data_IF_269650298013
#
_entry.id   IF_269650298013
#
_cell.length_a   1.000
_cell.length_b   1.000
_cell.length_c   1.000
_cell.angle_alpha   90.00
_cell.angle_beta   90.00
_cell.angle_gamma   90.00
#
_symmetry.space_group_name_H-M   'P 1'
#
loop_
_entity.id
_entity.type
_entity.pdbx_description
1 polymer ?
#
# COMPACT_ATOMS: atom_id res chain seq x y z
N UNK A 1 -20.28 -34.16 -29.12
CA UNK A 1 -19.98 -33.61 -27.96
C UNK A 1 -19.44 -32.62 -27.87
N UNK A 2 -20.17 -31.33 -27.66
CA UNK A 2 -19.66 -30.14 -27.18
C UNK A 2 -18.95 -29.89 -25.70
N UNK A 3 -17.66 -30.03 -25.90
CA UNK A 3 -17.10 -29.52 -24.58
C UNK A 3 -17.88 -27.81 -23.67
N UNK A 4 -18.63 -28.20 -22.42
CA UNK A 4 -19.21 -27.42 -21.98
C UNK A 4 -17.37 -26.83 -21.41
N UNK A 5 -17.17 -25.88 -22.05
CA UNK A 5 -16.31 -24.52 -21.56
C UNK A 5 -16.36 -24.42 -19.99
N UNK A 6 -15.56 -25.00 -19.04
CA UNK A 6 -15.71 -24.88 -17.73
C UNK A 6 -14.82 -23.58 -17.74
N UNK A 7 -15.60 -22.09 -17.13
CA UNK A 7 -15.58 -20.53 -17.31
C UNK A 7 -14.54 -21.21 -15.71
N UNK A 8 -13.46 -21.05 -15.90
CA UNK A 8 -12.49 -21.01 -14.85
C UNK A 8 -12.62 -19.68 -13.62
N UNK A 9 -13.37 -20.14 -12.68
CA UNK A 9 -13.63 -19.23 -11.40
C UNK A 9 -12.28 -18.74 -10.89
N UNK A 10 -11.04 -19.40 -10.94
CA UNK A 10 -9.95 -18.18 -10.94
C UNK A 10 -9.96 -16.50 -11.29
N UNK A 11 -10.62 -16.20 -12.38
CA UNK A 11 -10.26 -14.90 -12.68
C UNK A 11 -11.43 -13.66 -11.49
N UNK A 12 -12.01 -14.42 -10.73
CA UNK A 12 -12.95 -13.45 -9.75
C UNK A 12 -12.43 -13.20 -9.14
N UNK A 13 -12.37 -11.79 -8.30
CA UNK A 13 -12.37 -11.19 -6.74
C UNK A 13 -10.52 -10.66 -6.95
N UNK A 14 -10.46 -9.99 -8.23
CA UNK A 14 -9.46 -9.22 -8.89
C UNK A 14 -10.09 -7.92 -8.38
N UNK A 15 -9.95 -6.33 -7.97
CA UNK A 15 -9.54 -5.22 -7.14
C UNK A 15 -9.01 -4.35 -7.60
N UNK A 16 -9.05 -3.22 -7.47
CA UNK A 16 -8.01 -2.17 -7.72
C UNK A 16 -8.68 -0.71 -6.82
N UNK A 17 -7.51 -0.29 -5.98
CA UNK A 17 -7.75 0.92 -5.16
C UNK A 17 -6.42 1.69 -5.55
N UNK A 18 -6.72 2.88 -5.64
CA UNK A 18 -6.06 4.25 -5.02
C UNK A 18 -5.99 4.37 -3.35
N UNK A 19 -5.03 4.51 -2.95
CA UNK A 19 -4.88 4.71 -1.53
C UNK A 19 -4.07 5.33 -0.91
N UNK A 20 -3.85 6.65 0.47
CA UNK A 20 -3.17 7.39 0.84
C UNK A 20 -2.54 6.73 1.68
N UNK A 21 -1.04 6.21 1.56
CA UNK A 21 -0.17 5.24 2.52
C UNK A 21 0.80 6.57 3.31
N UNK A 22 1.47 6.00 4.34
CA UNK A 22 2.46 6.37 4.77
C UNK A 22 3.33 5.49 4.77
N UNK A 23 3.41 4.33 3.59
CA UNK A 23 4.71 3.17 3.43
C UNK A 23 4.09 2.63 2.31
N UNK A 24 4.98 2.50 1.54
CA UNK A 24 4.91 1.46 0.20
C UNK A 24 5.60 2.23 -1.03
N UNK A 25 5.85 1.73 -2.38
CA UNK A 25 5.58 2.38 -3.63
C UNK A 25 5.06 3.43 -3.82
N UNK A 26 5.50 4.25 -4.11
CA UNK A 26 4.50 5.83 -4.72
C UNK A 26 4.84 5.95 -6.54
N UNK A 27 3.81 5.92 -7.19
CA UNK A 27 3.84 6.44 -9.11
C UNK A 27 3.83 4.67 -9.32
N UNK A 28 3.70 3.90 -8.73
CA UNK A 28 3.18 2.72 -9.83
C UNK A 28 2.21 1.82 -9.16
N UNK A 29 1.54 1.15 -9.86
CA UNK A 29 0.68 -0.23 -9.60
C UNK A 29 1.56 -1.29 -8.53
N UNK A 30 1.14 -1.83 -7.85
CA UNK A 30 1.51 -3.01 -6.88
C UNK A 30 0.36 -4.07 -6.48
N UNK A 31 1.07 -5.25 -6.84
CA UNK A 31 -0.06 -6.41 -6.31
C UNK A 31 0.16 -7.05 -5.05
N UNK A 32 -0.96 -7.03 -4.43
CA UNK A 32 -1.29 -7.46 -2.79
C UNK A 32 -1.83 -8.89 -3.06
N UNK A 33 -1.86 -10.18 -2.78
CA UNK A 33 -2.93 -10.90 -3.11
C UNK A 33 -3.27 -10.99 -1.42
N UNK A 34 -4.42 -12.05 -1.42
CA UNK A 34 -4.94 -12.22 -0.04
C UNK A 34 -3.89 -12.92 1.29
N UNK A 35 -3.44 -13.61 0.80
CA UNK A 35 -2.28 -14.28 1.35
C UNK A 35 -0.79 -13.32 1.93
N UNK A 36 0.03 -12.74 0.71
CA UNK A 36 0.51 -11.81 0.84
C UNK A 36 -0.30 -10.62 1.96
N UNK A 37 -1.20 -10.21 1.71
CA UNK A 37 -1.32 -8.94 2.71
C UNK A 37 -1.76 -9.63 4.07
N UNK A 38 -2.19 -10.88 4.50
CA UNK A 38 -1.97 -11.97 5.91
C UNK A 38 -0.82 -11.61 6.46
N UNK A 39 0.27 -12.63 5.69
CA UNK A 39 1.18 -12.55 6.05
C UNK A 39 2.38 -12.06 5.90
N UNK A 40 2.69 -10.94 5.38
CA UNK A 40 3.61 -9.02 4.96
C UNK A 40 3.05 -7.83 4.97
N UNK A 41 1.79 -7.63 5.62
CA UNK A 41 1.09 -6.48 5.62
C UNK A 41 2.37 -5.14 6.16
N UNK A 42 2.62 -5.80 7.35
CA UNK A 42 4.17 -5.15 7.95
C UNK A 42 5.07 -4.63 6.90
N UNK A 43 5.22 -5.46 6.21
CA UNK A 43 6.39 -5.12 4.81
C UNK A 43 5.75 -3.98 3.95
N UNK A 44 4.33 -4.59 3.29
CA UNK A 44 3.90 -4.06 2.37
C UNK A 44 3.04 -2.42 2.64
N UNK A 45 2.79 -2.50 3.66
CA UNK A 45 1.85 -1.15 4.24
C UNK A 45 2.20 -0.46 5.23
N UNK A 46 3.37 -1.17 6.13
CA UNK A 46 4.30 -0.74 7.46
C UNK A 46 3.71 -1.14 8.67
N UNK A 47 2.14 -1.68 8.30
CA UNK A 47 1.23 -2.25 9.81
C UNK A 47 1.06 -3.84 10.22
N UNK A 48 0.88 -4.26 11.24
CA UNK A 48 0.83 -5.60 11.52
C UNK A 48 -0.85 -5.81 10.61
N UNK A 49 -1.33 -7.51 10.26
CA UNK A 49 -2.65 -6.99 9.51
C UNK A 49 -3.53 -6.53 10.39
N UNK A 50 -3.48 -7.01 12.00
CA UNK A 50 -4.48 -6.92 12.85
C UNK A 50 -4.51 -5.40 12.87
N UNK A 51 -3.78 -4.32 12.84
CA UNK A 51 -3.43 -3.15 12.85
C UNK A 51 -5.29 -2.32 12.48
N UNK A 52 -5.61 -1.35 13.50
CA UNK A 52 -6.69 -0.69 12.92
C UNK A 52 -6.79 0.12 11.55
N UNK A 53 -5.14 0.61 11.30
CA UNK A 53 -4.84 0.93 10.28
C UNK A 53 -5.22 0.56 8.52
N UNK A 54 -5.01 -0.73 8.63
CA UNK A 54 -5.40 -2.11 7.79
C UNK A 54 -7.26 -2.31 7.85
N UNK A 55 -7.60 -1.60 8.76
CA UNK A 55 -9.00 -2.23 8.78
C UNK A 55 -9.73 -2.87 7.41
N UNK A 56 -9.94 -1.30 6.80
CA UNK A 56 -10.21 -0.89 5.45
C UNK A 56 -9.78 -2.32 4.11
N UNK A 57 -8.76 -2.80 4.40
CA UNK A 57 -8.21 -3.90 3.31
C UNK A 57 -8.76 -5.13 3.92
N UNK A 58 -8.91 -4.94 5.21
CA UNK A 58 -8.98 -6.34 5.63
C UNK A 58 -10.56 -6.68 5.25
N UNK A 59 -11.86 -5.73 5.31
CA UNK A 59 -12.84 -5.80 4.98
C UNK A 59 -12.66 -6.08 3.00
N UNK A 60 -11.86 -5.35 2.27
CA UNK A 60 -11.59 -5.88 1.05
C UNK A 60 -11.74 -6.93 1.02
N UNK A 61 -10.38 -7.99 1.37
CA UNK A 61 -9.96 -9.47 1.57
C UNK A 61 -10.86 -10.26 1.74
N UNK A 62 -11.95 -9.65 2.59
CA UNK A 62 -12.96 -10.79 2.92
C UNK A 62 -13.69 -11.54 1.43
N UNK A 63 -13.12 -10.34 0.31
CA UNK A 63 -14.07 -11.23 -0.62
C UNK A 63 -13.09 -10.79 -2.21
N UNK A 64 -11.81 -10.24 -1.55
CA UNK A 64 -11.55 -9.88 -3.00
C UNK A 64 -10.07 -10.85 -2.71
N UNK A 65 -9.65 -11.59 -3.68
CA UNK A 65 -8.31 -12.18 -4.26
C UNK A 65 -7.30 -11.66 -4.16
N UNK A 66 -7.04 -10.58 -5.24
CA UNK A 66 -5.98 -9.53 -5.59
C UNK A 66 -6.40 -8.72 -5.80
N UNK A 67 -5.87 -7.12 -4.82
CA UNK A 67 -5.75 -5.85 -4.72
C UNK A 67 -4.45 -5.51 -5.48
N UNK A 68 -4.37 -5.05 -7.40
CA UNK A 68 -4.13 -4.18 -7.61
C UNK A 68 -3.98 -3.12 -7.17
N UNK A 69 -3.08 -2.36 -6.11
CA UNK A 69 -3.05 -1.19 -5.44
C UNK A 69 -1.73 -0.48 -5.84
N UNK A 70 -2.36 1.20 -5.51
CA UNK A 70 -1.60 2.69 -6.18
C UNK A 70 -1.45 3.46 -5.48
N UNK A 71 -0.19 4.13 -4.77
CA UNK A 71 -0.25 4.75 -3.83
C UNK A 71 -0.49 6.25 -4.53
N UNK A 72 -1.62 7.35 -4.35
CA UNK A 72 -1.77 8.33 -4.75
C UNK A 72 -0.96 9.05 -3.61
N UNK A 73 -0.94 9.35 -2.80
CA UNK A 73 0.52 10.77 -2.33
C UNK A 73 1.65 10.49 -2.65
N UNK A 74 2.54 11.28 -3.29
CA UNK A 74 4.05 11.42 -4.38
C UNK A 74 4.31 12.37 -3.67
N UNK A 75 5.50 12.60 -3.67
CA UNK A 75 6.86 13.45 -3.44
C UNK A 75 7.01 13.94 -2.09
N UNK A 76 6.79 12.40 -1.35
CA UNK A 76 7.22 13.03 0.38
C UNK A 76 8.86 12.70 0.47
N UNK A 77 9.31 12.88 1.06
CA UNK A 77 10.60 11.91 1.74
C UNK A 77 10.77 10.78 2.68
N UNK A 78 11.87 10.63 1.84
CA UNK A 78 12.16 8.97 3.04
C UNK A 78 12.93 9.28 3.96
N UNK A 79 12.86 8.52 5.00
CA UNK A 79 13.12 9.06 6.83
C UNK A 79 14.39 8.26 6.56
N UNK A 80 15.52 9.47 7.68
CA UNK A 80 17.01 9.19 7.08
C UNK A 80 17.63 8.76 8.52
N UNK A 81 18.91 8.19 8.98
CA UNK A 81 19.95 8.90 9.92
C UNK A 81 21.23 8.29 9.19
N UNK A 82 22.43 8.37 10.12
CA UNK A 82 23.78 8.55 9.51
C UNK A 82 24.16 7.40 8.85
N UNK A 83 23.32 5.97 9.05
CA UNK A 83 23.59 4.76 9.10
C UNK A 83 22.80 4.32 7.95
N UNK A 84 21.41 4.69 7.74
CA UNK A 84 20.77 4.09 7.00
C UNK A 84 19.30 5.25 6.37
N UNK A 85 18.95 5.00 5.45
CA UNK A 85 17.52 5.66 4.89
C UNK A 85 16.45 4.97 4.65
N UNK A 86 15.50 5.02 4.68
CA UNK A 86 14.25 4.21 4.54
C UNK A 86 14.23 3.98 3.39
N UNK A 87 13.25 2.68 3.29
CA UNK A 87 13.09 1.92 1.49
C UNK A 87 12.05 3.01 0.64
N UNK A 88 11.19 3.31 1.75
CA UNK A 88 10.31 4.06 0.99
C UNK A 88 9.97 5.53 1.26
N UNK A 89 9.33 6.71 0.87
CA UNK A 89 9.46 7.73 1.41
C UNK A 89 7.95 7.69 2.57
N UNK A 90 7.72 8.21 3.70
CA UNK A 90 6.64 8.12 4.32
C UNK A 90 6.68 8.11 5.63
N UNK A 91 5.92 9.46 6.04
CA UNK A 91 5.89 9.27 7.86
C UNK A 91 6.07 7.85 8.72
N UNK A 92 5.76 7.05 8.39
CA UNK A 92 6.24 5.82 8.78
C UNK A 92 7.83 5.38 8.38
N UNK A 93 8.41 5.61 7.94
CA UNK A 93 9.65 5.68 7.75
C UNK A 93 10.71 5.73 9.34
N UNK A 94 9.81 7.25 9.58
CA UNK A 94 10.08 7.71 11.50
C UNK A 94 10.27 6.95 12.77
N UNK A 95 9.19 5.77 12.58
CA UNK A 95 9.26 4.83 13.30
C UNK A 95 10.40 3.43 13.47
N UNK A 96 10.92 3.84 12.24
CA UNK A 96 12.67 2.68 12.58
C UNK A 96 13.38 3.33 12.81
N UNK A 97 14.47 2.09 13.79
CA UNK A 97 15.10 2.39 14.83
C UNK A 97 16.20 1.28 14.38
N UNK A 98 17.70 1.33 14.57
CA UNK A 98 18.22 0.52 14.38
C UNK A 98 19.49 0.47 15.58
N UNK A 99 19.85 -0.80 15.87
CA UNK A 99 20.79 -1.11 16.81
C UNK A 99 21.85 -1.49 16.37
N UNK A 100 23.35 -1.14 17.10
CA UNK A 100 24.23 -1.46 16.44
C UNK A 100 24.57 -2.07 18.25
N UNK A 101 25.66 -3.17 18.22
CA UNK A 101 25.97 -3.84 19.30
C UNK A 101 27.69 -4.42 18.85
N UNK A 102 28.34 -5.00 19.79
CA UNK A 102 29.17 -5.71 19.21
C UNK A 102 28.97 -7.01 19.51
N UNK A 103 29.47 -8.02 18.56
CA UNK A 103 29.22 -9.65 18.21
C UNK A 103 29.84 -10.10 19.12
N UNK A 104 29.10 -11.03 20.17
CA UNK A 104 29.68 -11.87 21.64
C UNK A 104 30.61 -12.79 21.15
N UNK A 105 30.28 -13.50 20.34
CA UNK A 105 31.59 -14.27 19.93
C UNK A 105 32.62 -13.75 18.67
N UNK A 106 31.96 -12.69 17.83
CA UNK A 106 33.25 -12.38 17.31
C UNK A 106 33.50 -10.90 17.31
N UNK A 107 34.14 -10.17 18.42
CA UNK A 107 34.03 -9.02 18.96
C UNK A 107 34.64 -7.43 17.60
N UNK A 108 35.29 -8.04 16.86
CA UNK A 108 35.58 -7.45 15.52
C UNK A 108 34.86 -7.17 14.99
N UNK A 109 33.36 -7.91 15.10
CA UNK A 109 31.85 -7.69 13.92
C UNK A 109 31.13 -6.70 15.03
N UNK A 110 30.17 -6.38 14.49
CA UNK A 110 28.73 -5.99 14.85
C UNK A 110 27.39 -6.65 14.46
N UNK A 111 26.83 -6.62 15.24
CA UNK A 111 25.32 -7.36 15.13
C UNK A 111 24.60 -5.95 14.83
N UNK A 112 24.01 -5.62 13.82
CA UNK A 112 23.16 -4.29 13.23
C UNK A 112 21.37 -5.03 13.16
N UNK A 113 20.95 -4.52 13.96
CA UNK A 113 19.08 -4.95 14.04
C UNK A 113 18.54 -3.85 13.57
N UNK A 114 17.65 -4.11 12.46
CA UNK A 114 16.32 -3.24 12.55
C UNK A 114 14.97 -3.33 13.46
N UNK A 115 14.48 -2.13 13.51
CA UNK A 115 13.17 -2.65 14.70
C UNK A 115 12.46 -1.57 13.52
N UNK A 116 10.95 -2.21 13.38
CA UNK A 116 9.92 -0.77 13.26
C UNK A 116 9.10 -1.50 14.84
N UNK A 117 8.95 0.08 15.11
CA UNK A 117 7.94 -0.04 16.54
C UNK A 117 9.22 -0.39 17.34
N UNK A 118 8.63 -1.72 18.01
CA UNK A 118 9.51 -1.92 19.01
C UNK A 118 9.87 -4.04 18.30
N UNK A 119 8.73 -4.41 17.24
CA UNK A 119 9.21 -5.40 16.37
C UNK A 119 10.74 -5.31 15.60
N UNK A 120 11.63 -6.51 15.65
CA UNK A 120 12.97 -6.83 15.74
C UNK A 120 12.01 -7.09 13.83
N UNK A 121 12.63 -6.66 13.04
CA UNK A 121 12.20 -7.00 11.43
C UNK A 121 13.58 -7.39 11.05
N UNK A 122 14.53 -6.78 11.08
CA UNK A 122 16.37 -7.62 10.20
C UNK A 122 16.73 -7.24 11.37
N UNK A 123 18.34 -8.83 11.25
CA UNK A 123 19.46 -8.36 11.95
C UNK A 123 20.63 -9.26 11.08
N UNK A 124 21.63 -8.56 11.08
CA UNK A 124 23.30 -8.36 10.10
C UNK A 124 24.11 -8.85 11.00
N UNK A 125 25.03 -9.93 11.13
CA UNK A 125 26.24 -9.79 11.58
C UNK A 125 27.29 -9.31 10.50
N UNK A 126 28.17 -8.06 10.22
CA UNK A 126 28.77 -7.50 9.48
C UNK A 126 30.43 -6.83 10.16
N UNK A 127 31.50 -7.08 9.61
CA UNK A 127 32.68 -6.09 10.24
C UNK A 127 32.58 -4.54 10.08
N UNK A 128 32.04 -4.21 8.60
CA UNK A 128 31.92 -2.88 8.85
C UNK A 128 30.37 -2.39 8.02
N UNK A 129 30.05 -1.08 7.58
CA UNK A 129 28.79 -0.88 6.78
C UNK A 129 28.76 -1.12 5.51
N UNK A 130 29.98 -1.63 4.93
CA UNK A 130 29.82 -1.81 3.41
C UNK A 130 29.50 -3.45 3.53
N UNK A 131 29.64 -4.22 4.59
CA UNK A 131 28.71 -5.44 4.07
C UNK A 131 26.96 -5.69 4.43
N UNK A 132 26.86 -4.70 4.99
CA UNK A 132 25.23 -4.30 5.33
C UNK A 132 24.18 -4.45 3.82
N UNK A 133 23.61 -5.62 4.38
CA UNK A 133 22.73 -5.45 2.84
C UNK A 133 21.21 -5.12 2.92
N UNK A 134 20.52 -4.13 1.80
CA UNK A 134 19.20 -3.83 1.99
C UNK A 134 18.26 -4.62 3.03
N UNK A 135 17.87 -4.18 3.68
CA UNK A 135 16.19 -4.82 3.78
C UNK A 135 15.10 -4.61 3.61
N UNK A 136 14.12 -5.22 3.56
CA UNK A 136 12.09 -4.75 2.88
C UNK A 136 12.26 -3.29 3.98
N UNK A 137 13.05 -2.81 5.00
CA UNK A 137 12.79 -1.71 5.50
C UNK A 137 13.41 -0.29 5.14
N UNK A 138 15.04 -0.57 4.74
CA UNK A 138 16.05 -0.15 4.88
C UNK A 138 17.04 -0.13 3.60
N UNK A 139 17.63 0.95 3.31
CA UNK A 139 18.99 0.85 2.45
C UNK A 139 20.10 0.95 3.23
N UNK A 140 20.99 0.45 3.64
CA UNK A 140 22.22 1.04 5.17
C UNK A 140 23.55 1.92 3.83
N UNK A 141 23.56 3.06 4.85
CA UNK A 141 24.63 3.84 3.67
C UNK A 141 26.25 2.76 3.74
N UNK A 142 27.03 2.62 2.49
CA UNK A 142 28.15 2.04 2.92
C UNK A 142 28.99 2.36 3.31
N UNK A 143 29.23 3.69 3.71
CA UNK A 143 30.27 4.62 3.78
C UNK A 143 30.16 4.99 5.24
N UNK A 144 28.81 4.39 5.88
CA UNK A 144 28.73 4.71 7.45
C UNK A 144 29.89 4.08 8.27
N UNK A 145 30.24 5.22 9.27
CA UNK A 145 30.94 4.11 10.05
C UNK A 145 29.55 4.00 11.28
N UNK A 146 30.17 2.42 12.13
CA UNK A 146 29.29 1.69 12.72
C UNK A 146 30.05 1.99 14.09
N UNK A 147 29.18 2.30 15.17
CA UNK A 147 29.74 2.46 16.34
C UNK A 147 28.38 2.07 17.28
N UNK A 148 28.76 1.56 18.24
CA UNK A 148 27.86 0.92 19.14
C UNK A 148 26.77 1.86 19.72
N UNK A 149 25.52 1.76 19.40
CA UNK A 149 24.59 2.29 19.73
C UNK A 149 23.27 1.74 19.95
N UNK A 150 22.33 1.98 21.35
CA UNK A 150 21.33 1.54 21.63
C UNK A 150 20.16 1.88 20.59
N UNK A 151 20.12 2.72 19.64
CA UNK A 151 18.89 2.87 18.98
C UNK A 151 19.01 4.09 18.05
N UNK A 152 18.97 4.26 16.54
CA UNK A 152 19.35 5.09 15.86
C UNK A 152 18.10 5.45 15.43
N UNK A 153 17.60 6.42 15.43
CA UNK A 153 15.96 6.85 14.96
C UNK A 153 16.35 7.47 13.82
N UNK A 154 15.46 6.75 12.85
CA UNK A 154 15.39 7.08 11.42
C UNK A 154 14.23 8.78 11.24
N UNK A 155 14.23 9.91 10.87
CA UNK A 155 13.90 10.95 10.76
C UNK A 155 13.48 11.66 9.37
N UNK A 156 12.86 12.81 9.55
CA UNK A 156 12.00 13.54 8.24
C UNK A 156 11.51 12.88 7.47
N UNK A 157 10.94 11.70 7.56
CA UNK A 157 10.16 11.09 6.31
C UNK A 157 9.20 11.80 6.61
N UNK A 158 8.31 11.85 5.14
CA UNK A 158 7.49 12.49 5.08
C UNK A 158 6.41 11.96 3.89
N UNK A 159 5.08 12.40 3.61
CA UNK A 159 4.03 11.45 3.40
C UNK A 159 3.73 11.81 1.72
N UNK A 160 4.31 13.14 1.42
CA UNK A 160 3.96 13.64 -0.13
C UNK A 160 2.35 13.83 0.27
N UNK A 161 2.09 14.41 -1.04
CA UNK A 161 0.83 14.78 -1.41
C UNK A 161 -0.32 14.11 -2.07
N UNK A 162 -1.60 14.23 -1.93
CA UNK A 162 -2.53 13.89 -3.03
C UNK A 162 -3.07 15.22 -3.59
N UNK A 163 -3.25 15.43 -5.48
CA UNK A 163 -3.75 15.95 -5.69
C UNK A 163 -4.65 15.60 -7.08
N UNK A 164 -5.35 15.97 -7.89
CA UNK A 164 -6.46 15.68 -8.81
C UNK A 164 -5.46 15.06 -10.11
N UNK A 165 -4.14 15.84 -9.77
CA UNK A 165 -3.13 14.80 -10.83
C UNK A 165 -2.68 13.36 -10.14
N UNK A 166 -3.03 13.23 -8.98
CA UNK A 166 -2.44 12.04 -8.69
C UNK A 166 -3.54 11.01 -8.96
N UNK A 167 -4.53 11.21 -8.80
CA UNK A 167 -5.94 10.59 -9.81
C UNK A 167 -5.55 10.30 -10.86
N UNK A 168 -5.82 11.12 -11.53
CA UNK A 168 -5.17 10.75 -13.32
C UNK A 168 -3.80 10.10 -13.57
N UNK A 169 -3.02 9.59 -12.83
CA UNK A 169 -1.74 9.18 -12.94
C UNK A 169 -2.19 7.64 -12.46
N UNK A 170 -3.22 7.83 -11.79
CA UNK A 170 -3.29 6.43 -11.06
C UNK A 170 -4.27 5.58 -12.45
N UNK A 171 -5.09 6.02 -12.56
CA UNK A 171 -6.19 5.80 -13.96
C UNK A 171 -5.36 5.71 -15.65
N UNK A 172 -4.60 6.44 -15.82
CA UNK A 172 -3.23 6.11 -16.42
C UNK A 172 -2.83 4.61 -16.38
N UNK A 173 -2.17 4.71 -15.39
CA UNK A 173 -1.34 3.45 -15.20
C UNK A 173 -2.31 1.99 -15.15
N UNK A 174 -3.78 2.27 -14.43
CA UNK A 174 -3.99 1.06 -14.33
C UNK A 174 -5.16 0.51 -15.38
N UNK A 175 -5.32 1.30 -16.26
CA UNK A 175 -6.23 1.03 -17.70
C UNK A 175 -5.71 -0.03 -18.68
N UNK A 176 -4.22 -0.40 -18.23
CA UNK A 176 -3.60 -1.48 -18.39
C UNK A 176 -3.88 -3.07 -17.96
N UNK A 177 -4.51 -2.96 -17.32
CA UNK A 177 -4.91 -4.03 -15.91
C UNK A 177 -6.22 -4.39 -16.28
N UNK A 178 -6.69 -5.81 -15.87
CA UNK A 178 -7.90 -6.54 -15.75
C UNK A 178 -8.18 -6.71 -14.36
N UNK A 179 -9.36 -6.35 -13.28
CA UNK A 179 -9.85 -6.64 -12.84
C UNK A 179 -11.04 -6.95 -12.57
N UNK A 180 -11.71 -6.73 -12.00
CA UNK A 180 -13.73 -6.72 -11.81
C UNK A 180 -14.29 -5.89 -11.40
N UNK A 181 -13.60 -4.87 -9.89
CA UNK A 181 -13.65 -3.93 -9.21
C UNK A 181 -12.80 -3.03 -9.20
N UNK A 182 -13.42 -1.42 -9.22
CA UNK A 182 -12.49 -0.62 -8.64
C UNK A 182 -13.13 0.33 -7.47
N UNK A 183 -12.71 0.35 -6.13
CA UNK A 183 -13.21 1.44 -5.50
C UNK A 183 -12.42 2.69 -5.19
N UNK A 184 -13.06 3.36 -5.02
CA UNK A 184 -12.42 5.30 -4.87
C UNK A 184 -13.08 5.84 -3.42
N UNK A 185 -12.09 6.07 -2.34
CA UNK A 185 -12.40 6.48 -0.78
C UNK A 185 -12.28 8.24 -1.34
N UNK A 186 -13.38 8.76 -2.25
CA UNK A 186 -12.98 10.44 -2.31
C UNK A 186 -14.65 11.02 -1.93
N UNK A 187 -14.08 12.44 -1.59
CA UNK A 187 -15.83 13.08 -1.46
C UNK A 187 -16.05 14.37 -2.21
N UNK A 188 -14.85 14.26 -2.44
CA UNK A 188 -14.95 15.41 -3.80
C UNK A 188 -15.58 15.12 -4.98
N UNK A 189 -16.45 16.27 -5.72
CA UNK A 189 -17.66 15.87 -6.53
C UNK A 189 -17.08 15.18 -8.30
N UNK A 190 -15.65 16.67 -8.16
CA UNK A 190 -14.91 16.66 -8.84
C UNK A 190 -14.34 15.15 -9.73
N UNK A 191 -13.44 15.02 -8.49
CA UNK A 191 -12.90 13.35 -8.61
C UNK A 191 -13.68 12.26 -8.88
N UNK A 192 -15.02 12.30 -8.08
CA UNK A 192 -16.02 11.23 -8.31
C UNK A 192 -16.23 10.95 -10.30
N UNK A 193 -16.36 12.57 -10.42
CA UNK A 193 -16.59 12.65 -11.57
C UNK A 193 -15.54 12.50 -12.96
N UNK A 194 -14.36 12.36 -12.52
CA UNK A 194 -12.95 11.68 -13.31
C UNK A 194 -13.31 10.14 -13.11
N UNK A 195 -13.28 9.69 -11.78
CA UNK A 195 -13.57 8.13 -12.18
C UNK A 195 -14.80 7.51 -13.16
N UNK A 196 -16.21 8.13 -12.60
CA UNK A 196 -16.92 7.95 -13.42
C UNK A 196 -16.83 8.04 -15.25
N UNK A 197 -16.10 9.03 -15.39
CA UNK A 197 -15.78 9.33 -17.05
C UNK A 197 -15.21 7.94 -17.19
N UNK A 198 -13.54 7.61 -16.94
CA UNK A 198 -13.00 6.71 -17.04
C UNK A 198 -14.08 5.56 -17.12
N UNK A 199 -14.78 5.06 -16.25
CA UNK A 199 -15.97 3.77 -16.42
C UNK A 199 -16.60 4.03 -17.79
N UNK A 200 -17.08 5.08 -17.70
CA UNK A 200 -17.86 5.40 -19.08
C UNK A 200 -17.37 4.98 -20.36
N UNK A 201 -16.31 5.56 -20.99
CA UNK A 201 -15.31 5.57 -21.75
C UNK A 201 -14.81 3.74 -21.60
N UNK A 202 -14.09 3.04 -21.02
CA UNK A 202 -13.66 1.86 -20.73
C UNK A 202 -15.02 1.04 -21.20
N UNK A 203 -16.16 1.36 -20.44
CA UNK A 203 -17.27 0.53 -20.94
C UNK A 203 -17.86 0.54 -22.20
N UNK A 204 -18.27 1.51 -22.47
CA UNK A 204 -19.29 2.06 -23.72
C UNK A 204 -18.42 2.05 -24.83
N UNK A 205 -17.52 2.58 -24.97
CA UNK A 205 -16.36 2.67 -26.24
C UNK A 205 -15.55 1.89 -26.14
N UNK A 206 -15.02 0.83 -25.22
CA UNK A 206 -13.94 -0.11 -25.52
C UNK A 206 -14.19 -1.54 -25.01
N UNK A 207 -15.78 -1.16 -24.40
CA UNK A 207 -16.46 -3.07 -24.23
C UNK A 207 -15.66 -3.64 -22.80
N UNK A 208 -14.67 -2.93 -21.94
CA UNK A 208 -13.94 -3.59 -20.93
C UNK A 208 -15.39 -3.12 -19.70
N UNK A 209 -15.31 -4.30 -19.22
CA UNK A 209 -16.25 -4.74 -17.85
C UNK A 209 -15.61 -4.48 -16.67
N UNK A 210 -16.34 -3.76 -15.95
CA UNK A 210 -15.36 -3.35 -14.38
C UNK A 210 -16.95 -3.06 -13.37
N UNK A 211 -16.83 -3.06 -12.62
CA UNK A 211 -17.70 -1.69 -11.39
C UNK A 211 -16.92 -1.20 -10.97
N UNK A 212 -17.44 0.53 -10.48
CA UNK A 212 -16.67 1.53 -10.00
C UNK A 212 -17.52 1.66 -8.80
N UNK A 213 -16.96 1.65 -7.48
CA UNK A 213 -17.83 1.61 -5.99
C UNK A 213 -17.32 3.01 -5.56
N UNK A 214 -18.09 4.09 -5.82
CA UNK A 214 -17.88 5.35 -5.33
C UNK A 214 -18.93 5.51 -3.92
N UNK A 215 -18.93 6.55 -2.94
CA UNK A 215 -19.42 6.89 -1.76
C UNK A 215 -20.54 7.69 -2.06
N UNK A 216 -21.71 7.70 -1.75
CA UNK A 216 -22.98 8.91 -1.77
C UNK A 216 -22.80 9.93 -3.42
N UNK A 217 -22.31 8.98 -4.70
CA UNK A 217 -22.76 9.37 -5.77
C UNK A 217 -24.16 9.88 -5.99
N UNK A 218 -24.56 10.51 -6.10
CA UNK A 218 -25.79 11.07 -6.52
C UNK A 218 -26.12 11.14 -8.37
N UNK A 219 -25.44 11.03 -8.98
CA UNK A 219 -25.51 11.37 -10.03
C UNK A 219 -25.17 10.21 -11.15
N UNK A 220 -25.18 9.14 -10.32
CA UNK A 220 -24.76 7.76 -10.89
C UNK A 220 -25.84 7.09 -11.56
N UNK A 221 -25.76 7.48 -13.15
CA UNK A 221 -26.95 6.65 -13.85
C UNK A 221 -26.07 6.45 -14.84
N UNK A 222 -25.43 4.66 -14.16
CA UNK A 222 -24.65 4.40 -15.23
C UNK A 222 -24.36 3.06 -15.04
N UNK A 223 -24.66 1.64 -15.01
CA UNK A 223 -24.68 0.60 -15.03
C UNK A 223 -23.32 -0.02 -14.55
N UNK A 224 -22.34 0.76 -14.89
CA UNK A 224 -21.11 0.37 -14.31
C UNK A 224 -20.25 1.26 -12.74
N UNK A 225 -21.37 1.87 -12.16
CA UNK A 225 -21.22 2.68 -10.82
C UNK A 225 -22.26 2.37 -9.78
N UNK A 226 -21.68 1.57 -8.76
CA UNK A 226 -22.19 1.79 -7.90
C UNK A 226 -22.15 2.74 -6.68
N UNK A 227 -23.32 3.38 -6.15
CA UNK A 227 -23.43 4.25 -5.39
C UNK A 227 -23.18 3.64 -4.06
N UNK A 228 -22.27 3.47 -3.26
CA UNK A 228 -22.84 3.20 -1.30
C UNK A 228 -23.24 4.12 -1.05
N UNK A 229 -24.49 4.37 0.05
CA UNK A 229 -25.19 5.54 0.56
C UNK A 229 -24.93 5.37 2.19
N UNK A 230 -25.16 3.97 2.64
CA UNK A 230 -25.38 3.96 3.79
C UNK A 230 -23.55 3.98 4.75
N UNK A 231 -23.44 4.59 5.91
CA UNK A 231 -22.56 3.83 6.81
C UNK A 231 -22.65 2.92 7.80
N UNK A 232 -21.63 2.42 7.69
CA UNK A 232 -21.57 1.56 8.61
C UNK A 232 -21.43 1.95 10.22
N UNK A 233 -22.55 1.40 10.61
CA UNK A 233 -22.36 1.40 12.00
C UNK A 233 -21.53 0.87 12.57
N UNK A 234 -20.62 0.41 12.65
CA UNK A 234 -19.37 -0.07 13.46
C UNK A 234 -18.38 0.79 14.15
N UNK A 235 -17.95 0.80 15.37
CA UNK A 235 -17.22 1.86 16.92
C UNK A 235 -16.28 2.69 15.49
N UNK A 236 -16.65 3.75 15.11
CA UNK A 236 -15.45 4.44 14.72
C UNK A 236 -15.09 4.56 13.35
N UNK A 237 -16.47 3.35 12.47
CA UNK A 237 -16.65 3.60 11.01
C UNK A 237 -16.60 4.95 9.95
N UNK A 238 -15.69 5.13 9.74
CA UNK A 238 -16.30 5.87 8.42
C UNK A 238 -17.56 5.25 7.23
N UNK A 239 -17.60 6.39 6.21
CA UNK A 239 -18.08 5.76 5.14
C UNK A 239 -17.32 5.16 3.77
N UNK A 240 -15.85 5.41 4.34
CA UNK A 240 -14.72 4.84 3.33
C UNK A 240 -15.13 2.95 3.50
N UNK A 241 -15.37 2.49 5.17
CA UNK A 241 -15.76 0.94 5.17
C UNK A 241 -16.18 0.25 4.47
N UNK A 242 -17.61 1.35 3.77
CA UNK A 242 -18.19 0.53 2.82
C UNK A 242 -18.08 0.45 1.50
N UNK A 243 -16.58 1.46 1.52
CA UNK A 243 -16.67 1.18 -0.29
C UNK A 243 -15.72 0.03 -0.06
N UNK A 244 -14.88 0.12 0.78
CA UNK A 244 -13.75 -1.04 1.06
C UNK A 244 -14.74 -2.59 1.24
N UNK A 245 -15.62 -2.49 1.42
CA UNK A 245 -16.46 -3.95 1.46
C UNK A 245 -17.04 -4.23 0.71
N UNK A 246 -17.73 -3.22 -0.45
CA UNK A 246 -18.31 -3.13 -1.44
C UNK A 246 -17.46 -3.59 -2.91
N UNK A 247 -16.14 -3.11 -2.56
CA UNK A 247 -15.25 -3.38 -3.61
C UNK A 247 -14.60 -5.08 -3.89
#
# INVERSE_FOLDING_TARGET
SAAAATASLSDRGICTMPLELDWGPDEQVFTVTNEDFQKNSKMIFGYAYDSDKLKGLRDLFINAVTLYAYRLNSGGKKASSDIAEARYAGTRGNDITISVSKNVDEPSKFDVVTYLDASKVDSQTVANAKELAANDYVVFKADAELTVAAGIKLSDGTNGTTSGESHQKYLDKIESFAYNAMGVVVEDEVTKRLYVSFVKRLRDEMGIKFQLVLYNYKEADHMGVISVKNKVLDDGESAASLVYWTT
#
